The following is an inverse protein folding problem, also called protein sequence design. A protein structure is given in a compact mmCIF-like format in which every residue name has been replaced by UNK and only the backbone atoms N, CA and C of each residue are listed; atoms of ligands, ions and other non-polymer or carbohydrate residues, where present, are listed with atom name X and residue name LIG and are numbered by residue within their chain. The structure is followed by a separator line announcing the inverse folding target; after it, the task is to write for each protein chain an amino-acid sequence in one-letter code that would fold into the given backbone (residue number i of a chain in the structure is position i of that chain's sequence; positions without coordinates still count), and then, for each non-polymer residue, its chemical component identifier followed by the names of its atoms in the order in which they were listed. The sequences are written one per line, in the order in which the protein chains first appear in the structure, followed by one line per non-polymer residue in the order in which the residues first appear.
data_IF_275932833413
#
_entry.id   IF_275932833413
#
_cell.length_a   1.000
_cell.length_b   1.000
_cell.length_c   1.000
_cell.angle_alpha   90.00
_cell.angle_beta   90.00
_cell.angle_gamma   90.00
#
_symmetry.space_group_name_H-M   'P 1'
#
loop_
_entity.id
_entity.type
_entity.pdbx_description
1 polymer ?
#
# COMPACT_ATOMS: atom_id res chain seq x y z
N UNK A 1 -13.80 26.29 36.56
CA UNK A 1 -12.94 25.06 36.28
C UNK A 1 -13.91 23.88 35.26
N UNK A 2 -14.99 24.23 35.55
CA UNK A 2 -15.91 22.92 34.86
C UNK A 2 -16.42 23.32 33.07
N UNK A 3 -16.29 24.67 32.63
CA UNK A 3 -16.80 25.27 31.35
C UNK A 3 -14.90 24.98 30.71
N UNK A 4 -14.28 25.30 31.18
CA UNK A 4 -12.52 25.45 30.74
C UNK A 4 -12.71 23.86 30.56
N UNK A 5 -12.68 23.01 31.33
CA UNK A 5 -12.55 21.37 31.40
C UNK A 5 -13.72 21.17 30.08
N UNK A 6 -14.84 21.50 30.08
CA UNK A 6 -15.25 21.20 29.22
C UNK A 6 -15.17 21.60 27.40
N UNK A 7 -14.89 22.91 27.20
CA UNK A 7 -14.00 23.74 26.25
C UNK A 7 -12.73 23.12 25.86
N UNK A 8 -12.20 22.41 26.76
CA UNK A 8 -10.89 21.88 26.24
C UNK A 8 -11.23 20.34 25.89
N UNK A 9 -12.45 19.28 26.42
CA UNK A 9 -12.55 18.39 25.86
C UNK A 9 -13.13 18.38 24.21
N UNK A 10 -14.21 19.39 23.58
CA UNK A 10 -14.79 19.85 22.82
C UNK A 10 -13.63 19.87 22.01
N UNK A 11 -12.88 20.62 22.11
CA UNK A 11 -11.51 20.93 21.38
C UNK A 11 -10.84 19.74 20.67
N UNK A 12 -10.52 18.85 21.88
CA UNK A 12 -9.45 17.37 21.94
C UNK A 12 -10.42 16.67 21.07
N UNK A 13 -12.01 16.57 20.75
CA UNK A 13 -12.95 15.67 20.46
C UNK A 13 -12.90 16.03 18.73
N UNK A 14 -13.00 17.83 18.74
CA UNK A 14 -13.07 18.43 17.19
C UNK A 14 -11.51 17.71 16.53
N UNK A 15 -10.28 18.06 17.11
CA UNK A 15 -9.26 17.94 16.61
C UNK A 15 -8.90 16.59 16.29
N UNK A 16 -9.47 15.24 17.05
CA UNK A 16 -9.59 13.92 16.88
C UNK A 16 -10.45 13.39 15.28
N UNK A 17 -11.42 14.09 15.22
CA UNK A 17 -12.53 14.11 14.02
C UNK A 17 -11.90 14.17 12.60
N UNK A 18 -10.65 15.57 12.73
CA UNK A 18 -10.28 16.15 11.66
C UNK A 18 -9.15 14.90 11.22
N UNK A 19 -8.26 14.83 12.05
CA UNK A 19 -7.21 13.79 11.74
C UNK A 19 -7.93 12.55 11.16
N UNK A 20 -8.96 12.05 11.77
CA UNK A 20 -9.36 11.05 11.41
C UNK A 20 -9.73 10.93 9.88
N UNK A 21 -10.39 11.96 9.74
CA UNK A 21 -10.76 12.40 7.81
C UNK A 21 -9.96 12.35 7.42
N UNK A 22 -8.58 13.06 7.19
CA UNK A 22 -7.36 12.73 6.89
C UNK A 22 -6.30 12.23 6.84
N UNK A 23 -6.41 10.99 7.48
CA UNK A 23 -5.95 9.62 7.69
C UNK A 23 -6.90 8.50 6.92
N UNK A 24 -8.43 8.83 6.53
CA UNK A 24 -8.80 7.74 5.62
C UNK A 24 -8.63 8.67 3.86
N UNK A 25 -8.58 9.67 3.82
CA UNK A 25 -8.14 10.17 2.49
C UNK A 25 -6.78 9.43 1.84
N UNK A 26 -6.14 9.81 3.05
CA UNK A 26 -4.84 9.31 2.91
C UNK A 26 -4.55 8.03 2.28
N UNK A 27 -5.13 6.95 3.45
CA UNK A 27 -5.28 5.72 3.07
C UNK A 27 -6.08 5.36 1.62
N UNK A 28 -6.99 5.54 1.23
CA UNK A 28 -7.70 5.74 0.12
C UNK A 28 -6.32 5.74 -1.46
N UNK A 29 -5.52 6.86 -1.01
CA UNK A 29 -4.70 7.66 -2.08
C UNK A 29 -3.82 6.88 -1.80
N UNK A 30 -3.69 5.56 -1.01
CA UNK A 30 -2.10 5.37 -0.43
C UNK A 30 -2.77 3.85 -1.37
N UNK A 31 -3.85 3.12 -1.43
CA UNK A 31 -4.59 1.91 -1.73
C UNK A 31 -4.52 2.42 -3.87
N UNK A 32 -4.76 3.27 -3.85
CA UNK A 32 -4.81 3.84 -5.28
C UNK A 32 -3.48 3.53 -5.59
N UNK A 33 -2.60 4.04 -5.24
CA UNK A 33 -1.19 4.15 -5.91
C UNK A 33 -0.55 2.46 -5.68
N UNK A 34 -0.81 2.26 -4.54
CA UNK A 34 -0.66 0.52 -4.60
C UNK A 34 -1.24 -0.19 -5.76
N UNK A 35 -2.26 -0.20 -6.05
CA UNK A 35 -2.80 -0.92 -6.95
C UNK A 35 -2.23 -0.26 -8.10
N UNK A 36 -1.84 0.50 -8.47
CA UNK A 36 -1.09 0.78 -9.80
C UNK A 36 0.09 0.36 -10.41
N UNK A 37 0.87 0.40 -8.59
CA UNK A 37 2.36 -0.15 -8.68
C UNK A 37 2.07 -1.69 -8.96
N UNK A 38 1.93 -2.63 -8.46
CA UNK A 38 1.22 -3.31 -8.34
C UNK A 38 0.97 -4.27 -9.91
N UNK A 39 -0.01 -3.14 -10.71
CA UNK A 39 -0.53 -3.71 -12.07
C UNK A 39 0.90 -3.39 -13.15
N UNK A 40 1.64 -2.05 -12.69
CA UNK A 40 2.87 -2.04 -13.26
C UNK A 40 3.93 -3.32 -13.73
N UNK A 41 4.29 -3.78 -11.93
CA UNK A 41 4.68 -5.02 -11.57
C UNK A 41 4.41 -6.15 -12.75
N UNK A 42 3.31 -6.06 -12.59
CA UNK A 42 2.30 -7.31 -13.30
C UNK A 42 3.14 -7.21 -14.79
N UNK A 43 3.19 -6.30 -15.43
CA UNK A 43 3.65 -5.81 -17.07
C UNK A 43 5.19 -6.37 -17.40
N UNK A 44 5.81 -6.06 -16.08
CA UNK A 44 6.97 -6.60 -15.74
C UNK A 44 7.05 -7.99 -15.94
N UNK A 45 6.89 -8.84 -14.89
CA UNK A 45 6.93 -10.13 -14.79
C UNK A 45 5.99 -10.67 -16.00
N UNK A 46 6.81 -11.65 -17.21
CA UNK A 46 6.06 -12.03 -17.62
C UNK A 46 5.00 -13.37 -17.62
N UNK A 47 3.63 -13.09 -17.48
CA UNK A 47 2.60 -14.07 -17.12
C UNK A 47 1.63 -12.95 -16.61
N UNK A 48 0.20 -13.78 -16.37
CA UNK A 48 -0.89 -12.48 -15.66
C UNK A 48 -0.95 -13.50 -14.19
N UNK A 49 -0.60 -12.00 -12.99
CA UNK A 49 -1.34 -12.24 -11.73
C UNK A 49 -2.28 -12.88 -11.60
N UNK A 50 -2.13 -14.38 -10.59
CA UNK A 50 -3.43 -14.59 -10.09
C UNK A 50 -4.80 -13.69 -9.66
N UNK A 51 -5.64 -13.42 -9.59
CA UNK A 51 -7.01 -12.93 -8.88
C UNK A 51 -6.73 -11.24 -9.60
N UNK A 52 -5.67 -11.26 -10.35
CA UNK A 52 -5.73 -9.41 -11.48
C UNK A 52 -6.06 -8.51 -10.56
N UNK A 53 -6.87 -7.25 -10.63
CA UNK A 53 -6.72 -6.23 -9.94
C UNK A 53 -6.73 -6.33 -8.27
N UNK A 54 -7.46 -7.61 -7.79
CA UNK A 54 -6.97 -7.84 -6.73
C UNK A 54 -5.45 -8.44 -6.14
N UNK A 55 -5.17 -9.37 -7.16
CA UNK A 55 -3.69 -9.94 -7.12
C UNK A 55 -2.53 -8.75 -7.08
N UNK A 56 -2.93 -7.75 -8.25
CA UNK A 56 -1.99 -6.56 -8.20
C UNK A 56 -2.20 -5.21 -6.65
N UNK A 57 -3.33 -4.84 -6.17
CA UNK A 57 -3.15 -4.14 -4.94
C UNK A 57 -2.80 -5.36 -3.71
N UNK A 58 -2.48 -6.30 -3.84
CA UNK A 58 -2.13 -7.06 -2.45
C UNK A 58 -0.62 -6.99 -2.74
N UNK A 59 0.10 -7.24 -4.31
CA UNK A 59 1.45 -7.73 -4.23
C UNK A 59 2.06 -6.15 -4.24
N UNK A 60 1.13 -5.05 -4.82
CA UNK A 60 1.72 -3.71 -4.88
C UNK A 60 1.95 -3.40 -3.04
N UNK A 61 0.69 -3.37 -2.19
CA UNK A 61 1.39 -3.39 -0.87
C UNK A 61 2.17 -4.30 -0.16
N UNK A 62 1.99 -5.36 -0.06
CA UNK A 62 2.97 -6.10 0.32
C UNK A 62 4.52 -6.11 -0.30
N UNK A 63 4.18 -6.14 -1.23
CA UNK A 63 5.55 -5.61 -2.70
C UNK A 63 6.55 -3.95 -1.88
N UNK A 64 5.57 -3.20 -1.35
CA UNK A 64 5.81 -2.28 -0.95
C UNK A 64 6.74 -2.61 0.71
N UNK A 65 6.31 -3.12 1.66
CA UNK A 65 7.04 -3.62 2.49
C UNK A 65 8.19 -4.27 2.15
N UNK A 66 7.90 -5.44 1.45
CA UNK A 66 9.18 -6.17 1.07
C UNK A 66 10.33 -5.46 0.92
N UNK A 67 9.87 -4.73 -0.95
CA UNK A 67 11.25 -3.69 -1.47
C UNK A 67 11.24 -2.63 -0.36
N UNK A 68 10.99 -2.04 0.70
CA UNK A 68 11.18 -1.20 1.69
C UNK A 68 12.10 -1.81 2.59
N UNK A 69 12.13 -3.08 2.98
CA UNK A 69 12.88 -3.86 3.57
C UNK A 69 14.39 -4.16 2.95
N UNK A 70 14.04 -4.64 1.98
CA UNK A 70 15.45 -5.41 1.12
C UNK A 70 16.34 -3.72 0.35
N UNK A 71 15.66 -2.47 -0.28
CA UNK A 71 16.47 -1.71 -0.78
C UNK A 71 16.65 0.03 0.24
N UNK A 72 15.86 0.10 1.61
CA UNK A 72 15.12 0.84 2.23
C UNK A 72 14.20 1.87 1.73
N UNK A 73 13.82 2.94 2.33
CA UNK A 73 13.21 3.86 2.03
C UNK A 73 13.72 4.94 1.47
N UNK A 74 14.09 4.69 0.00
CA UNK A 74 14.60 5.39 -1.54
C UNK A 74 13.09 6.36 -2.07
N UNK A 75 13.28 8.20 -1.64
CA UNK A 75 12.46 8.59 -2.43
C UNK A 75 12.50 8.30 -4.07
N UNK A 76 10.97 8.84 -4.55
CA UNK A 76 10.00 9.41 -4.46
C UNK A 76 9.17 9.11 -3.51
N UNK A 77 8.09 9.13 -2.33
CA UNK A 77 7.24 8.78 -2.08
C UNK A 77 6.25 9.26 -2.25
N UNK A 78 4.95 8.90 -2.45
CA UNK A 78 3.73 9.04 -3.08
C UNK A 78 2.45 8.32 -2.34
N UNK A 79 1.56 8.74 -1.93
CA UNK A 79 0.93 8.05 -0.94
C UNK A 79 1.21 7.60 0.31
N UNK A 80 2.55 7.49 1.17
CA UNK A 80 3.12 7.29 2.21
C UNK A 80 3.94 5.58 1.66
N UNK A 81 4.04 5.62 0.30
CA UNK A 81 4.56 4.12 -0.12
C UNK A 81 5.99 5.06 -0.81
N UNK A 82 7.28 4.41 -0.49
CA UNK A 82 8.67 4.30 -1.58
C UNK A 82 8.26 3.99 -2.77
N UNK A 83 7.92 4.82 -4.21
CA UNK A 83 7.62 4.24 -5.18
C UNK A 83 8.86 3.05 -5.69
N UNK A 84 9.67 3.71 -5.81
CA UNK A 84 11.04 2.46 -6.20
C UNK A 84 11.39 1.14 -5.72
N UNK A 85 11.14 1.83 -4.31
CA UNK A 85 11.31 0.45 -3.62
C UNK A 85 9.61 -0.83 -3.68
N UNK A 86 8.71 -0.39 -3.27
CA UNK A 86 7.71 -0.76 -3.99
C UNK A 86 7.46 -1.86 -5.07
N UNK A 87 8.17 -0.98 -6.66
CA UNK A 87 7.85 -1.86 -7.76
C UNK A 87 8.83 -3.07 -7.46
N UNK A 88 10.30 -2.56 -6.87
CA UNK A 88 11.22 -3.81 -7.14
C UNK A 88 10.40 -5.17 -6.18
N UNK A 89 9.80 -4.68 -4.56
CA UNK A 89 9.32 -5.77 -3.92
C UNK A 89 8.06 -6.49 -4.44
N UNK A 90 7.36 -5.50 -5.43
CA UNK A 90 6.14 -5.88 -6.19
C UNK A 90 6.55 -6.96 -7.37
N UNK A 91 7.34 -6.71 -7.72
CA UNK A 91 8.03 -7.46 -8.96
C UNK A 91 8.23 -9.37 -8.25
N UNK A 92 9.17 -9.09 -7.98
CA UNK A 92 9.52 -10.39 -6.63
C UNK A 92 8.73 -11.03 -5.95
N UNK A 93 7.51 -10.13 -5.67
CA UNK A 93 6.10 -10.93 -5.26
C UNK A 93 5.23 -11.39 -6.12
N UNK A 94 5.35 -11.22 -7.13
CA UNK A 94 4.55 -11.28 -8.31
C UNK A 94 5.19 -12.70 -9.23
N UNK A 95 6.49 -12.55 -8.85
CA UNK A 95 7.14 -13.49 -9.32
C UNK A 95 7.46 -14.76 -8.47
N UNK A 96 7.49 -14.72 -7.16
CA UNK A 96 6.97 -15.40 -5.81
C UNK A 96 5.77 -16.64 -6.10
N UNK A 97 4.47 -15.39 -6.70
CA UNK A 97 3.14 -16.08 -7.11
C UNK A 97 3.10 -16.58 -8.08
N UNK A 98 3.52 -16.12 -9.16
CA UNK A 98 3.69 -17.12 -10.14
C UNK A 98 4.35 -18.71 -10.37
N UNK A 99 5.49 -18.36 -9.16
CA UNK A 99 6.48 -20.02 -9.03
C UNK A 99 5.50 -20.49 -8.10
N UNK A 100 4.53 -20.35 -7.01
CA UNK A 100 4.07 -21.27 -6.15
C UNK A 100 2.38 -21.09 -6.90
N UNK A 101 2.09 -21.01 -7.99
CA UNK A 101 0.76 -20.80 -9.05
C UNK A 101 1.41 -21.91 -10.23
N UNK A 102 2.53 -22.18 -10.01
CA UNK A 102 2.78 -23.10 -11.13
C UNK A 102 3.14 -24.49 -11.24
N UNK A 103 3.49 -24.51 -9.82
CA UNK A 103 3.59 -25.79 -8.98
C UNK A 103 2.34 -26.34 -8.28
N UNK A 104 1.51 -25.67 -8.16
CA UNK A 104 -0.35 -25.77 -7.46
C UNK A 104 -0.80 -26.01 -9.46
N UNK A 105 -0.15 -26.37 -10.23
CA UNK A 105 -0.62 -26.93 -11.69
C UNK A 105 -2.37 -26.37 -11.78
N UNK A 106 -2.62 -24.50 -11.54
CA UNK A 106 -3.50 -24.29 -11.71
C UNK A 106 -3.72 -23.22 -12.51
N UNK A 107 -2.54 -22.89 -13.39
CA UNK A 107 -2.62 -21.56 -14.32
C UNK A 107 -1.53 -21.92 -15.50
#
# INVERSE_FOLDING_TARGET
MGVAIALIAALIVLVILIKITFTLIGLAFTLLVAAVIGFLAGYIVPGRLPYGVLGAIVAGLAGSWIGTLLIGSIPPHIGGIAVIPAIVGAVILAFGLRLIGSVAGRL
#
